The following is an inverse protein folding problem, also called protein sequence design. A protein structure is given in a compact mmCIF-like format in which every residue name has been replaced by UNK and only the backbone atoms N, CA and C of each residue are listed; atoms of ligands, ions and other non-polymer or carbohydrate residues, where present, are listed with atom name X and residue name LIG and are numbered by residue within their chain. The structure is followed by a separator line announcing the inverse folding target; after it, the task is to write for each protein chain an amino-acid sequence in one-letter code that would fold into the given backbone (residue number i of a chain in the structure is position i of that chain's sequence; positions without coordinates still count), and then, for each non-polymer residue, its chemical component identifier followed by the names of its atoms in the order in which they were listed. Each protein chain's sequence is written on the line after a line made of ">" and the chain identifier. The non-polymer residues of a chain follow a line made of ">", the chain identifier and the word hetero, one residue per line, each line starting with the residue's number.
data_IF_993879063777
#
_entry.id   IF_993879063777
#
_cell.length_a   1.000
_cell.length_b   1.000
_cell.length_c   1.000
_cell.angle_alpha   90.00
_cell.angle_beta   90.00
_cell.angle_gamma   90.00
#
_symmetry.space_group_name_H-M   'P 1'
#
loop_
_entity.id
_entity.type
_entity.pdbx_description
1 polymer ?
#
# COMPACT_ATOMS: atom_id res chain seq x y z
N UNK A 1 54.38 -22.23 -9.00
CA UNK A 1 54.18 -20.90 -9.88
C UNK A 1 55.02 -21.33 -11.29
N UNK A 2 54.02 -21.01 -11.86
CA UNK A 2 54.23 -21.27 -13.62
C UNK A 2 54.83 -20.48 -14.17
N UNK A 3 56.62 -20.28 -14.84
CA UNK A 3 57.20 -19.24 -14.69
C UNK A 3 57.31 -18.45 -16.42
N UNK A 4 55.39 -18.65 -16.83
CA UNK A 4 55.11 -17.38 -17.87
C UNK A 4 54.22 -15.97 -18.12
N UNK A 5 53.91 -15.72 -16.29
CA UNK A 5 53.10 -14.78 -16.11
C UNK A 5 54.11 -13.14 -15.76
N UNK A 6 54.34 -12.21 -16.74
CA UNK A 6 54.88 -10.78 -16.62
C UNK A 6 54.68 -9.89 -15.38
N UNK A 7 55.20 -10.06 -14.64
CA UNK A 7 55.02 -8.99 -12.86
C UNK A 7 54.85 -8.18 -13.38
N UNK A 8 53.45 -7.30 -12.75
CA UNK A 8 53.85 -6.09 -13.08
C UNK A 8 53.59 -5.39 -11.94
N UNK A 9 53.32 -5.91 -10.60
CA UNK A 9 53.56 -4.81 -9.56
C UNK A 9 54.44 -4.28 -9.07
N UNK A 10 53.61 -2.86 -8.57
CA UNK A 10 55.18 -1.35 -8.42
C UNK A 10 55.40 -1.30 -9.73
N UNK A 11 54.39 -1.30 -10.94
CA UNK A 11 54.88 -0.52 -11.98
C UNK A 11 53.46 0.38 -12.51
N UNK A 12 53.98 1.68 -13.18
CA UNK A 12 52.50 2.41 -13.07
C UNK A 12 52.61 2.69 -14.93
N UNK A 13 51.11 2.53 -15.22
CA UNK A 13 50.38 2.47 -16.64
C UNK A 13 49.70 3.97 -16.73
N UNK A 14 50.27 4.85 -16.86
CA UNK A 14 49.47 5.91 -17.62
C UNK A 14 49.45 6.82 -15.55
N UNK A 15 47.77 6.69 -15.35
CA UNK A 15 47.24 7.33 -13.45
C UNK A 15 47.22 5.63 -13.22
N UNK A 16 47.13 4.91 -13.48
CA UNK A 16 47.48 3.24 -12.56
C UNK A 16 48.50 2.72 -11.79
N UNK A 17 48.54 2.97 -11.04
CA UNK A 17 49.79 1.92 -10.01
C UNK A 17 49.39 0.69 -10.48
N UNK A 18 50.20 -0.22 -10.24
CA UNK A 18 49.95 -1.90 -10.15
C UNK A 18 50.04 -2.12 -8.76
N UNK A 19 49.40 -2.44 -8.08
CA UNK A 19 49.26 -2.66 -6.52
C UNK A 19 49.53 -4.33 -6.02
N UNK A 20 48.90 -5.18 -7.07
CA UNK A 20 48.94 -7.06 -6.73
C UNK A 20 48.43 -7.89 -8.01
N UNK A 21 49.20 -9.03 -8.07
CA UNK A 21 47.78 -9.48 -9.01
C UNK A 21 46.65 -10.32 -7.89
N UNK A 22 46.08 -10.50 -9.20
CA UNK A 22 44.82 -10.98 -8.66
C UNK A 22 44.76 -12.55 -8.83
N UNK A 23 43.85 -12.79 -10.22
CA UNK A 23 43.97 -14.03 -10.55
C UNK A 23 44.19 -14.18 -12.29
N UNK A 24 44.28 -15.37 -12.81
CA UNK A 24 44.11 -15.90 -14.51
C UNK A 24 43.32 -16.45 -14.68
N UNK A 25 42.57 -15.74 -16.19
CA UNK A 25 41.75 -16.29 -16.63
C UNK A 25 41.96 -16.38 -18.40
N UNK A 26 41.72 -17.85 -19.16
CA UNK A 26 42.06 -17.67 -20.56
C UNK A 26 43.48 -17.24 -20.88
N UNK A 27 44.02 -17.90 -19.78
CA UNK A 27 45.93 -17.16 -20.05
C UNK A 27 46.31 -16.16 -19.84
N UNK A 28 45.41 -14.59 -19.46
CA UNK A 28 45.37 -13.85 -18.99
C UNK A 28 45.61 -13.39 -17.53
N UNK A 29 46.85 -13.19 -17.29
CA UNK A 29 46.76 -12.36 -15.83
C UNK A 29 45.97 -11.10 -15.76
N UNK A 30 45.13 -10.89 -14.72
CA UNK A 30 44.45 -9.63 -14.23
C UNK A 30 44.99 -9.09 -12.98
N UNK A 31 45.63 -8.08 -13.06
CA UNK A 31 46.21 -7.20 -11.93
C UNK A 31 44.96 -6.29 -11.11
N UNK A 32 45.11 -5.58 -9.91
CA UNK A 32 44.59 -4.57 -9.44
C UNK A 32 45.10 -3.81 -9.20
N UNK A 33 44.82 -2.73 -9.74
CA UNK A 33 45.58 -1.37 -10.23
C UNK A 33 44.70 -0.07 -9.15
N UNK A 34 45.84 0.74 -8.60
CA UNK A 34 45.14 1.85 -7.77
C UNK A 34 45.10 3.19 -9.00
N UNK A 35 44.40 3.80 -9.17
CA UNK A 35 44.48 4.90 -9.90
C UNK A 35 44.69 6.48 -9.29
N UNK A 36 45.74 7.25 -9.61
CA UNK A 36 45.87 8.67 -8.96
C UNK A 36 44.30 9.22 -8.72
N UNK A 37 43.19 8.56 -9.22
CA UNK A 37 41.92 9.29 -8.35
C UNK A 37 41.13 8.54 -7.71
N UNK A 38 42.00 7.92 -7.07
CA UNK A 38 41.32 7.23 -5.85
C UNK A 38 41.09 5.74 -5.89
N UNK A 39 40.31 5.36 -6.95
CA UNK A 39 39.61 4.70 -7.71
C UNK A 39 40.50 3.27 -7.70
N UNK A 40 40.23 1.98 -7.02
CA UNK A 40 40.82 0.80 -7.46
C UNK A 40 40.20 -0.01 -8.35
N UNK A 41 40.90 -0.55 -9.13
CA UNK A 41 39.85 -1.49 -10.34
C UNK A 41 41.09 -2.73 -11.28
N UNK A 42 40.24 -3.49 -11.20
CA UNK A 42 41.02 -4.86 -11.69
C UNK A 42 40.91 -5.02 -12.98
N UNK A 43 42.50 -4.79 -14.16
CA UNK A 43 42.66 -5.06 -15.35
C UNK A 43 43.32 -5.96 -15.70
N UNK A 44 43.30 -6.56 -17.25
CA UNK A 44 43.78 -7.31 -17.64
C UNK A 44 45.29 -6.94 -18.19
N UNK A 45 46.20 -7.74 -17.49
CA UNK A 45 47.69 -7.21 -18.14
C UNK A 45 48.16 -7.05 -19.53
N UNK A 46 47.61 -7.95 -20.14
CA UNK A 46 47.26 -7.60 -21.52
C UNK A 46 46.68 -6.17 -22.44
N UNK A 47 46.23 -5.55 -21.39
CA UNK A 47 45.38 -4.25 -22.15
C UNK A 47 46.32 -2.74 -21.15
N UNK A 48 47.25 -3.29 -20.06
CA UNK A 48 48.39 -2.88 -18.95
C UNK A 48 49.12 -2.55 -20.04
N UNK A 49 49.92 -3.70 -20.72
CA UNK A 49 50.97 -3.91 -21.40
C UNK A 49 50.92 -3.27 -22.42
N UNK A 50 49.72 -2.99 -23.72
CA UNK A 50 49.20 -2.78 -24.61
C UNK A 50 48.79 -1.49 -24.69
N UNK A 51 48.98 -0.53 -23.80
CA UNK A 51 48.66 0.93 -23.31
C UNK A 51 46.92 1.15 -23.68
N UNK A 52 46.14 0.04 -23.59
CA UNK A 52 44.91 0.20 -23.97
C UNK A 52 43.60 0.69 -22.54
N UNK A 53 44.48 0.48 -21.28
CA UNK A 53 43.93 1.22 -20.17
C UNK A 53 44.46 2.07 -19.43
N UNK A 54 44.72 3.07 -19.17
CA UNK A 54 45.31 4.20 -18.77
C UNK A 54 44.96 5.01 -17.94
N UNK A 55 43.87 4.32 -17.14
CA UNK A 55 43.46 5.29 -15.73
C UNK A 55 42.14 4.13 -15.36
N UNK A 56 41.38 4.37 -14.32
CA UNK A 56 40.20 3.80 -13.57
C UNK A 56 38.83 4.22 -14.48
N UNK A 57 39.01 5.33 -15.54
CA UNK A 57 38.06 5.45 -16.12
C UNK A 57 37.36 7.03 -16.29
N UNK A 58 38.54 7.79 -14.98
CA UNK A 58 38.39 9.31 -14.68
C UNK A 58 38.83 9.99 -16.04
N UNK A 59 40.10 9.72 -16.88
CA UNK A 59 40.50 9.74 -17.77
C UNK A 59 39.08 10.45 -18.67
N UNK A 60 38.58 9.50 -18.96
CA UNK A 60 37.06 9.98 -19.55
C UNK A 60 36.19 10.62 -19.36
N UNK A 61 35.97 10.42 -18.11
CA UNK A 61 35.15 10.97 -17.19
C UNK A 61 35.43 12.70 -17.21
N UNK A 62 36.82 13.09 -17.13
CA UNK A 62 37.12 14.49 -17.19
C UNK A 62 36.69 15.44 -18.58
N UNK A 63 37.54 13.87 -19.75
CA UNK A 63 37.22 14.77 -20.74
C UNK A 63 35.94 14.60 -21.20
N UNK A 64 34.61 13.77 -21.30
CA UNK A 64 33.47 14.29 -21.69
C UNK A 64 32.81 15.64 -20.75
N UNK A 65 33.43 15.71 -19.30
CA UNK A 65 32.59 17.18 -18.75
C UNK A 65 33.12 18.40 -19.10
N UNK A 66 34.33 18.44 -20.14
CA UNK A 66 34.73 19.61 -20.77
C UNK A 66 33.78 19.91 -22.17
N UNK A 67 33.17 18.74 -22.77
CA UNK A 67 32.26 18.95 -23.90
C UNK A 67 30.37 19.28 -23.77
N UNK A 68 30.32 19.49 -22.25
CA UNK A 68 28.89 19.36 -22.01
C UNK A 68 28.73 21.39 -21.56
N UNK A 69 27.49 21.37 -21.81
CA UNK A 69 27.10 22.61 -21.23
C UNK A 69 27.68 24.21 -21.82
N UNK A 70 27.89 25.20 -21.20
CA UNK A 70 28.28 26.35 -22.07
C UNK A 70 29.97 26.15 -22.42
N UNK A 71 30.42 24.96 -22.20
CA UNK A 71 31.77 24.64 -22.75
C UNK A 71 31.74 24.16 -24.10
N UNK A 72 30.36 24.03 -24.33
CA UNK A 72 31.05 22.78 -25.95
C UNK A 72 30.44 24.00 -27.03
N UNK A 73 30.76 23.80 -28.19
CA UNK A 73 30.81 24.84 -29.19
C UNK A 73 29.42 24.53 -29.60
N UNK A 74 28.67 23.47 -29.62
CA UNK A 74 27.03 23.44 -29.65
C UNK A 74 25.94 24.24 -29.37
N UNK A 75 26.58 24.90 -27.98
CA UNK A 75 25.68 25.55 -26.95
C UNK A 75 24.89 26.64 -27.31
N UNK A 76 23.70 26.09 -27.63
CA UNK A 76 22.49 27.31 -27.56
C UNK A 76 21.90 27.78 -26.38
N UNK A 77 22.91 27.80 -25.60
CA UNK A 77 21.95 29.12 -24.50
C UNK A 77 20.60 27.94 -23.63
N UNK A 78 19.41 29.46 -24.02
CA UNK A 78 18.16 28.77 -23.43
C UNK A 78 17.25 29.10 -24.61
N UNK A 79 17.74 29.00 -25.99
CA UNK A 79 16.92 28.41 -27.16
C UNK A 79 17.25 27.09 -28.08
N UNK A 80 16.44 26.37 -26.84
CA UNK A 80 16.41 24.94 -27.14
C UNK A 80 15.31 24.72 -27.02
N UNK A 81 15.28 23.44 -28.20
CA UNK A 81 13.68 22.73 -28.17
C UNK A 81 13.46 21.66 -27.26
N UNK A 82 11.82 21.50 -27.12
CA UNK A 82 10.94 20.82 -26.10
C UNK A 82 12.24 19.80 -25.21
N UNK A 83 12.03 18.60 -26.76
CA UNK A 83 13.15 17.62 -25.83
C UNK A 83 14.52 17.65 -25.44
N UNK A 84 15.53 18.81 -26.07
CA UNK A 84 16.79 19.04 -24.98
C UNK A 84 16.78 19.73 -23.55
N UNK A 85 15.65 20.49 -23.79
CA UNK A 85 15.03 21.25 -21.97
C UNK A 85 14.56 19.66 -21.63
N UNK A 86 13.62 18.65 -21.68
CA UNK A 86 13.46 17.75 -20.95
C UNK A 86 14.38 16.85 -20.62
N UNK A 87 15.03 16.55 -21.60
CA UNK A 87 16.82 15.32 -21.21
C UNK A 87 17.37 16.30 -20.32
N UNK A 88 17.45 18.01 -20.50
CA UNK A 88 18.38 18.73 -19.43
C UNK A 88 17.70 18.16 -17.55
N UNK A 89 16.31 18.16 -17.93
CA UNK A 89 15.48 18.13 -16.42
C UNK A 89 16.13 16.69 -16.16
N UNK A 90 15.87 15.64 -17.06
CA UNK A 90 15.58 14.12 -15.94
C UNK A 90 17.43 14.00 -15.99
N UNK A 91 18.43 14.47 -16.52
CA UNK A 91 19.60 14.82 -16.18
C UNK A 91 20.30 15.07 -14.67
N UNK A 92 19.83 16.68 -14.55
CA UNK A 92 20.00 16.91 -13.35
C UNK A 92 19.02 17.29 -12.80
N UNK A 93 17.71 16.66 -12.52
CA UNK A 93 16.93 16.48 -11.27
C UNK A 93 16.45 14.85 -11.55
N UNK A 94 16.86 13.72 -10.94
CA UNK A 94 16.52 12.54 -10.68
C UNK A 94 15.31 12.86 -9.94
N UNK A 95 14.59 11.75 -11.03
CA UNK A 95 12.80 11.42 -10.63
C UNK A 95 12.77 10.30 -9.49
N UNK A 96 11.90 11.08 -8.51
CA UNK A 96 11.59 10.21 -7.14
C UNK A 96 10.55 8.90 -7.15
N UNK A 97 9.78 8.90 -8.14
CA UNK A 97 9.27 7.65 -8.63
C UNK A 97 8.09 7.87 -8.30
N UNK A 98 7.83 9.60 -7.31
CA UNK A 98 6.34 9.80 -6.82
C UNK A 98 5.40 11.26 -7.17
N UNK A 99 4.56 10.63 -7.54
CA UNK A 99 3.48 11.65 -8.20
C UNK A 99 3.03 13.14 -7.47
N UNK A 100 3.67 14.22 -7.46
CA UNK A 100 3.21 15.27 -6.95
C UNK A 100 1.54 15.41 -7.01
N UNK A 101 0.80 14.99 -7.73
CA UNK A 101 -0.47 15.32 -7.74
C UNK A 101 -1.23 14.12 -6.86
N UNK A 102 -0.91 13.30 -7.09
CA UNK A 102 -1.92 11.74 -6.87
C UNK A 102 -1.00 11.09 -5.64
N UNK A 103 0.15 11.71 -5.29
CA UNK A 103 0.66 10.84 -4.53
C UNK A 103 1.43 9.18 -4.55
N UNK A 104 1.13 8.73 -5.44
CA UNK A 104 1.12 7.37 -6.14
C UNK A 104 2.88 7.13 -6.60
N UNK A 105 3.50 6.09 -5.90
CA UNK A 105 4.69 5.45 -6.35
C UNK A 105 4.71 5.00 -7.95
N UNK A 106 4.80 5.18 -8.83
CA UNK A 106 4.93 4.64 -10.14
C UNK A 106 5.92 5.76 -11.33
N UNK A 107 5.62 4.80 -12.49
CA UNK A 107 6.51 5.69 -13.36
C UNK A 107 6.14 6.80 -13.71
N UNK A 108 6.43 7.92 -13.41
CA UNK A 108 7.27 9.18 -13.84
C UNK A 108 7.79 10.29 -14.29
N UNK A 109 7.34 11.13 -14.84
CA UNK A 109 7.86 11.80 -15.99
C UNK A 109 7.76 13.25 -15.33
N UNK A 110 8.86 14.64 -15.68
CA UNK A 110 8.47 15.76 -15.54
C UNK A 110 7.52 16.67 -16.37
N UNK A 111 6.37 17.50 -16.01
CA UNK A 111 5.57 18.12 -16.92
C UNK A 111 5.60 20.02 -16.60
N UNK A 112 5.73 20.37 -17.59
CA UNK A 112 6.51 21.95 -17.51
C UNK A 112 4.65 22.73 -17.11
N UNK A 113 4.98 23.09 -16.30
CA UNK A 113 3.25 23.68 -15.74
C UNK A 113 3.36 25.67 -16.09
N UNK A 114 4.10 25.93 -16.51
CA UNK A 114 3.98 27.04 -16.78
C UNK A 114 3.71 28.00 -18.24
N UNK A 115 4.28 26.86 -19.14
CA UNK A 115 4.41 27.17 -20.72
C UNK A 115 5.89 27.58 -21.19
N UNK A 116 6.41 28.12 -20.60
CA UNK A 116 7.52 28.80 -20.38
C UNK A 116 8.63 28.03 -20.54
N UNK A 117 9.46 27.18 -21.18
CA UNK A 117 10.35 26.08 -21.30
C UNK A 117 11.68 26.42 -20.85
N UNK A 118 11.85 26.98 -19.48
CA UNK A 118 12.71 27.84 -19.07
C UNK A 118 13.71 26.19 -18.19
N UNK A 119 15.09 26.75 -18.29
CA UNK A 119 15.56 25.57 -17.31
C UNK A 119 15.77 26.03 -15.85
N UNK A 120 14.48 26.16 -15.59
CA UNK A 120 14.14 26.19 -14.19
C UNK A 120 13.95 25.04 -13.72
N UNK A 121 13.62 24.52 -12.27
CA UNK A 121 13.25 23.60 -11.47
C UNK A 121 11.69 23.46 -10.79
N UNK A 122 11.69 24.70 -10.71
CA UNK A 122 10.65 25.05 -10.59
C UNK A 122 9.39 25.13 -11.55
N UNK A 123 9.39 25.01 -12.34
CA UNK A 123 8.76 25.37 -13.70
C UNK A 123 8.25 24.13 -14.17
N UNK A 124 8.63 23.17 -13.32
CA UNK A 124 8.35 21.44 -13.69
C UNK A 124 7.79 20.68 -12.59
N UNK A 125 6.95 19.98 -13.17
CA UNK A 125 6.33 18.96 -11.62
C UNK A 125 6.39 17.22 -12.10
N UNK A 126 6.74 16.66 -11.06
CA UNK A 126 6.82 15.21 -11.41
C UNK A 126 5.69 14.32 -11.64
N UNK A 127 4.95 13.94 -12.41
CA UNK A 127 3.37 13.26 -12.27
C UNK A 127 3.83 11.97 -12.86
N UNK A 128 3.04 10.86 -12.26
CA UNK A 128 2.48 9.30 -13.13
C UNK A 128 2.10 10.04 -13.80
N UNK A 129 2.20 8.70 -15.20
CA UNK A 129 2.12 8.83 -16.83
C UNK A 129 0.42 8.95 -16.61
N UNK A 130 -0.28 8.50 -15.63
CA UNK A 130 -1.76 8.89 -15.93
C UNK A 130 -2.58 10.22 -15.29
N UNK A 131 -1.55 10.47 -14.74
CA UNK A 131 -2.19 12.41 -14.40
C UNK A 131 -1.36 13.37 -15.40
N UNK A 132 -0.12 12.91 -16.05
CA UNK A 132 0.32 12.96 -17.32
C UNK A 132 -0.24 13.42 -18.25
N UNK A 133 -0.71 12.47 -18.79
CA UNK A 133 -2.28 12.02 -19.98
C UNK A 133 -3.06 13.17 -19.56
N UNK A 134 -3.42 13.25 -18.18
CA UNK A 134 -4.53 14.17 -17.77
C UNK A 134 -4.13 15.82 -18.04
N UNK A 135 -3.04 16.21 -17.74
CA UNK A 135 -2.63 17.42 -17.75
C UNK A 135 -2.10 17.50 -18.81
N UNK A 136 -1.96 16.76 -20.26
CA UNK A 136 -1.71 17.23 -21.76
C UNK A 136 -2.96 17.33 -22.16
N UNK A 137 -4.41 16.81 -21.91
CA UNK A 137 -4.79 16.40 -22.59
C UNK A 137 -6.01 17.77 -22.52
N UNK A 138 -6.37 18.36 -21.35
CA UNK A 138 -6.98 19.35 -20.92
C UNK A 138 -6.68 21.12 -21.03
N UNK A 139 -5.52 21.07 -21.80
CA UNK A 139 -5.14 22.46 -21.07
C UNK A 139 -4.81 23.33 -20.34
N UNK A 140 -5.02 22.57 -19.30
CA UNK A 140 -4.94 23.56 -18.05
C UNK A 140 -4.57 24.35 -17.62
N UNK A 141 -4.77 25.75 -17.18
CA UNK A 141 -4.54 26.98 -17.30
C UNK A 141 -2.97 27.45 -15.64
N UNK A 142 -3.45 26.26 -14.62
CA UNK A 142 -2.80 25.66 -13.79
C UNK A 142 -2.19 24.90 -12.98
N UNK A 143 -1.66 24.69 -12.35
CA UNK A 143 -1.19 23.18 -11.49
C UNK A 143 -2.13 23.23 -10.92
N UNK A 144 -2.96 24.21 -9.75
CA UNK A 144 -3.66 23.87 -9.03
C UNK A 144 -5.08 23.74 -9.13
N UNK A 145 -5.78 23.93 -10.70
CA UNK A 145 -6.96 23.05 -11.40
C UNK A 145 -6.35 22.10 -12.26
N UNK A 146 -5.27 21.36 -12.20
CA UNK A 146 -5.37 20.18 -12.41
C UNK A 146 -4.98 19.01 -10.89
N UNK A 147 -4.80 19.51 -10.12
CA UNK A 147 -4.67 19.04 -8.80
C UNK A 147 -6.01 18.73 -8.39
N UNK A 148 -7.13 19.71 -8.36
CA UNK A 148 -8.20 19.86 -8.24
C UNK A 148 -9.44 18.89 -9.23
N UNK A 149 -8.93 18.83 -10.63
CA UNK A 149 -9.41 17.91 -10.84
C UNK A 149 -9.26 16.35 -11.16
N UNK A 150 -7.86 16.16 -10.55
CA UNK A 150 -7.72 14.84 -10.06
C UNK A 150 -8.04 14.36 -8.80
N UNK A 151 -8.65 15.31 -8.38
CA UNK A 151 -8.92 14.80 -6.59
C UNK A 151 -10.39 14.35 -6.80
N UNK A 152 -11.21 15.60 -7.78
CA UNK A 152 -12.49 15.40 -8.24
C UNK A 152 -12.80 13.80 -8.72
N UNK A 153 -12.23 13.66 -9.43
CA UNK A 153 -11.93 12.35 -10.71
C UNK A 153 -11.97 10.90 -9.41
N UNK A 154 -10.93 11.53 -8.58
CA UNK A 154 -10.71 9.95 -7.63
C UNK A 154 -11.53 9.52 -6.85
N UNK A 155 -13.54 11.16 -6.49
CA UNK A 155 -13.99 10.43 -5.48
C UNK A 155 -15.44 9.83 -6.26
N UNK A 156 -15.23 9.94 -7.58
CA UNK A 156 -16.49 9.26 -7.92
C UNK A 156 -16.08 8.22 -9.30
N UNK A 157 -16.54 7.77 -9.87
CA UNK A 157 -16.59 6.63 -10.93
C UNK A 157 -18.07 6.53 -11.43
N UNK A 158 -18.03 5.94 -13.18
CA UNK A 158 -19.00 5.85 -13.59
C UNK A 158 -19.38 4.12 -13.66
N UNK A 159 -20.75 3.65 -13.49
CA UNK A 159 -20.92 2.45 -13.48
C UNK A 159 -21.47 1.89 -14.99
N UNK A 160 -21.18 1.10 -15.42
CA UNK A 160 -20.72 0.59 -16.65
C UNK A 160 -21.78 -0.22 -17.07
N UNK A 161 -22.81 -0.58 -15.88
CA UNK A 161 -24.11 -1.25 -15.83
C UNK A 161 -25.35 -0.10 -15.91
N UNK A 162 -25.32 0.40 -15.50
CA UNK A 162 -26.00 1.58 -15.41
C UNK A 162 -25.99 2.90 -15.69
N UNK A 163 -24.85 3.51 -16.08
CA UNK A 163 -24.29 5.06 -16.72
C UNK A 163 -24.11 5.67 -15.54
N UNK A 164 -24.84 5.60 -14.56
CA UNK A 164 -24.49 6.87 -13.57
C UNK A 164 -23.20 6.97 -13.13
N UNK A 165 -22.91 8.16 -12.91
CA UNK A 165 -21.68 8.44 -12.31
C UNK A 165 -22.14 8.90 -10.85
N UNK A 166 -21.36 7.84 -9.82
CA UNK A 166 -21.47 7.46 -8.19
C UNK A 166 -20.66 7.34 -7.32
N UNK A 167 -20.06 7.45 -6.33
CA UNK A 167 -19.23 7.77 -5.17
C UNK A 167 -18.30 6.60 -5.48
N UNK A 168 -16.97 6.71 -5.16
CA UNK A 168 -16.23 5.42 -5.48
C UNK A 168 -16.52 4.51 -4.11
N UNK A 169 -16.81 5.18 -3.12
CA UNK A 169 -17.61 4.22 -1.87
C UNK A 169 -18.71 3.14 -2.64
N UNK A 170 -19.39 3.47 -3.30
CA UNK A 170 -20.12 2.55 -4.30
C UNK A 170 -20.11 1.55 -4.58
N UNK A 171 -18.53 1.14 -4.94
CA UNK A 171 -18.33 0.06 -6.04
C UNK A 171 -17.49 -0.81 -4.98
N UNK A 172 -17.57 -2.22 -4.85
CA UNK A 172 -16.99 -2.70 -4.53
C UNK A 172 -15.80 -2.91 -4.64
N UNK A 173 -14.57 -3.28 -4.06
CA UNK A 173 -13.30 -3.83 -4.40
C UNK A 173 -13.27 -5.07 -5.40
N UNK A 174 -11.82 -4.36 -6.11
CA UNK A 174 -11.66 -5.56 -7.06
C UNK A 174 -10.60 -6.41 -6.81
N UNK A 175 -9.84 -5.61 -6.41
CA UNK A 175 -8.25 -5.97 -5.77
C UNK A 175 -8.56 -4.59 -4.67
N UNK A 176 -8.07 -4.73 -3.56
CA UNK A 176 -7.74 -3.79 -2.48
C UNK A 176 -6.55 -3.45 -2.62
N UNK A 177 -5.25 -4.22 -2.58
CA UNK A 177 -4.04 -3.72 -2.60
C UNK A 177 -3.73 -2.72 -3.96
N UNK A 178 -4.04 -3.23 -4.90
CA UNK A 178 -4.17 -2.25 -6.24
C UNK A 178 -5.25 -1.28 -5.93
N UNK A 179 -5.26 -0.97 -5.16
CA UNK A 179 -6.64 0.21 -5.21
C UNK A 179 -7.72 0.14 -6.68
N UNK A 180 -7.74 -0.99 -7.16
CA UNK A 180 -8.68 -1.40 -8.23
C UNK A 180 -10.33 -1.79 -7.43
N UNK A 181 -11.17 -1.35 -8.17
CA UNK A 181 -12.98 -0.87 -7.95
C UNK A 181 -13.50 -1.68 -9.26
N UNK A 182 -14.41 -2.29 -8.54
CA UNK A 182 -15.26 -3.27 -9.73
C UNK A 182 -16.11 -2.23 -10.58
N UNK A 183 -16.35 -2.32 -11.74
CA UNK A 183 -16.67 -1.41 -12.96
C UNK A 183 -18.46 -1.52 -12.64
N UNK A 184 -18.78 -1.95 -11.82
CA UNK A 184 -20.65 -1.81 -11.36
C UNK A 184 -20.73 -1.41 -10.19
N UNK A 185 -21.61 -0.66 -10.13
CA UNK A 185 -22.01 -0.13 -8.40
C UNK A 185 -22.85 -1.42 -7.96
N UNK A 186 -22.31 -0.94 -6.16
CA UNK A 186 -23.25 -1.98 -5.52
C UNK A 186 -24.70 -2.39 -5.91
N UNK A 187 -25.28 -1.35 -6.17
CA UNK A 187 -26.64 -1.36 -6.59
C UNK A 187 -27.21 -2.46 -7.63
N UNK A 188 -26.60 -2.27 -8.44
CA UNK A 188 -26.80 -2.77 -9.83
C UNK A 188 -26.19 -4.80 -9.17
N UNK A 189 -24.83 -4.90 -8.94
CA UNK A 189 -24.54 -5.58 -8.39
C UNK A 189 -25.24 -6.85 -7.33
N UNK A 190 -26.13 -6.08 -6.41
CA UNK A 190 -27.11 -6.57 -5.68
C UNK A 190 -28.82 -6.60 -6.07
N UNK A 191 -28.70 -6.26 -6.79
CA UNK A 191 -30.20 -6.53 -8.02
C UNK A 191 -30.03 -7.59 -9.11
N UNK A 192 -28.52 -7.73 -9.32
CA UNK A 192 -28.25 -9.05 -10.21
C UNK A 192 -28.10 -10.17 -9.24
N UNK A 193 -27.64 -9.79 -8.06
CA UNK A 193 -27.69 -11.35 -7.37
C UNK A 193 -28.93 -11.89 -6.38
N UNK A 194 -29.70 -10.74 -6.41
CA UNK A 194 -31.06 -11.00 -6.34
C UNK A 194 -31.84 -11.93 -7.07
N UNK A 195 -31.89 -11.72 -8.12
CA UNK A 195 -32.20 -12.08 -9.91
C UNK A 195 -31.68 -13.53 -9.95
N UNK A 196 -30.59 -13.49 -9.86
CA UNK A 196 -29.70 -14.74 -9.73
C UNK A 196 -30.56 -15.81 -8.56
N UNK A 197 -30.13 -15.48 -7.09
CA UNK A 197 -30.76 -16.32 -6.36
C UNK A 197 -32.51 -16.76 -6.71
N UNK A 198 -33.32 -15.67 -6.76
CA UNK A 198 -34.77 -16.10 -7.19
C UNK A 198 -34.70 -17.56 -8.23
N UNK A 199 -34.40 -17.20 -9.13
CA UNK A 199 -34.05 -18.53 -10.27
C UNK A 199 -33.26 -19.59 -9.48
N UNK A 200 -32.26 -19.35 -8.76
CA UNK A 200 -31.61 -20.63 -8.30
C UNK A 200 -31.83 -21.09 -6.74
N UNK A 201 -33.38 -20.80 -6.36
CA UNK A 201 -33.09 -20.91 -5.22
C UNK A 201 -33.22 -21.88 -4.87
N UNK A 202 -33.55 -23.18 -5.05
CA UNK A 202 -33.32 -24.49 -5.05
C UNK A 202 -31.82 -25.10 -4.85
N UNK A 203 -31.01 -24.80 -6.23
CA UNK A 203 -29.95 -25.02 -6.41
C UNK A 203 -29.11 -24.27 -4.99
N UNK A 204 -29.56 -23.66 -4.68
CA UNK A 204 -28.47 -22.57 -3.56
C UNK A 204 -29.08 -23.43 -2.06
N UNK A 205 -30.23 -23.88 -2.02
CA UNK A 205 -30.68 -24.37 -0.82
C UNK A 205 -30.10 -25.82 -0.77
N UNK A 206 -30.23 -26.85 -2.12
CA UNK A 206 -28.96 -27.40 -2.27
C UNK A 206 -27.55 -27.70 -1.88
N UNK A 207 -27.06 -26.75 -2.47
CA UNK A 207 -25.57 -26.13 -2.31
C UNK A 207 -25.20 -26.40 -0.72
N UNK A 208 -26.27 -24.97 -0.38
CA UNK A 208 -26.08 -24.41 1.27
C UNK A 208 -25.90 -26.50 2.25
N UNK A 209 -26.93 -27.41 2.22
CA UNK A 209 -27.24 -28.49 2.64
C UNK A 209 -25.37 -29.09 2.59
N UNK A 210 -25.43 -29.30 1.30
CA UNK A 210 -23.77 -29.83 1.19
C UNK A 210 -23.07 -29.31 1.81
N UNK A 211 -22.35 -28.21 1.38
CA UNK A 211 -21.81 -27.43 1.98
C UNK A 211 -21.72 -27.69 3.57
N UNK A 212 -22.75 -27.59 4.35
CA UNK A 212 -22.75 -28.04 5.57
C UNK A 212 -22.07 -28.91 6.11
N UNK A 213 -22.66 -29.96 5.42
CA UNK A 213 -22.33 -31.42 5.79
C UNK A 213 -20.84 -31.43 5.61
N UNK A 214 -20.23 -31.29 4.25
CA UNK A 214 -18.82 -31.21 4.03
C UNK A 214 -17.87 -30.54 4.98
N UNK A 215 -18.56 -29.75 5.54
CA UNK A 215 -17.49 -28.75 6.14
C UNK A 215 -18.03 -28.64 7.57
N UNK A 216 -18.79 -29.56 8.01
CA UNK A 216 -19.08 -29.78 9.47
C UNK A 216 -17.91 -29.40 10.51
N UNK A 217 -16.98 -29.82 10.40
CA UNK A 217 -15.60 -29.75 11.00
C UNK A 217 -15.42 -28.31 11.21
N UNK A 218 -14.50 -28.09 10.29
CA UNK A 218 -14.39 -26.72 9.93
C UNK A 218 -15.11 -25.37 10.23
N UNK A 219 -16.64 -25.75 10.66
CA UNK A 219 -17.60 -25.05 10.54
C UNK A 219 -17.82 -24.79 12.55
N UNK A 220 -17.31 -26.12 12.89
CA UNK A 220 -17.18 -26.30 14.43
C UNK A 220 -16.04 -25.33 15.05
N UNK A 221 -14.68 -25.69 14.51
CA UNK A 221 -13.76 -24.81 14.76
C UNK A 221 -13.90 -23.45 14.49
N UNK A 222 -14.31 -22.85 13.28
CA UNK A 222 -14.64 -21.53 13.21
C UNK A 222 -15.68 -20.86 14.39
N UNK A 223 -16.70 -21.76 14.53
CA UNK A 223 -17.74 -21.37 15.77
C UNK A 223 -17.05 -21.36 16.76
N UNK A 224 -16.17 -21.95 17.49
CA UNK A 224 -15.15 -22.17 18.95
C UNK A 224 -14.18 -20.92 18.76
N UNK A 225 -13.69 -20.38 17.99
CA UNK A 225 -12.52 -19.55 17.58
C UNK A 225 -13.56 -18.18 17.87
N UNK A 226 -14.56 -18.12 16.97
CA UNK A 226 -15.85 -17.13 17.11
C UNK A 226 -15.86 -16.37 18.39
N UNK A 227 -16.52 -17.57 19.44
CA UNK A 227 -16.54 -17.73 20.65
C UNK A 227 -15.88 -17.38 21.38
N UNK A 228 -14.58 -17.92 21.51
CA UNK A 228 -13.01 -17.40 22.12
C UNK A 228 -13.03 -16.16 22.23
N UNK A 229 -12.83 -15.20 21.19
CA UNK A 229 -12.30 -14.04 20.16
C UNK A 229 -13.81 -12.95 20.25
N UNK A 230 -15.11 -13.58 20.61
CA UNK A 230 -15.98 -12.76 20.71
C UNK A 230 -17.34 -12.61 21.82
N UNK A 231 -16.97 -12.86 23.26
CA UNK A 231 -17.43 -13.49 24.59
C UNK A 231 -18.76 -12.26 24.58
N UNK A 232 -17.77 -10.88 24.31
CA UNK A 232 -18.74 -9.86 24.62
C UNK A 232 -20.28 -9.79 23.91
N UNK A 233 -20.21 -10.15 22.75
CA UNK A 233 -21.12 -10.42 21.52
C UNK A 233 -22.27 -11.52 21.70
N UNK A 234 -21.25 -12.66 21.98
CA UNK A 234 -22.22 -13.61 22.54
C UNK A 234 -22.93 -13.56 23.76
N UNK A 235 -22.47 -13.37 24.51
CA UNK A 235 -23.34 -12.85 25.91
C UNK A 235 -24.71 -11.95 25.62
N UNK A 236 -24.22 -10.68 24.89
CA UNK A 236 -25.41 -9.71 24.17
C UNK A 236 -26.50 -10.33 23.59
N UNK A 237 -26.04 -11.32 22.63
CA UNK A 237 -26.93 -11.70 21.94
C UNK A 237 -27.62 -13.13 22.56
N UNK A 238 -26.88 -13.75 23.64
CA UNK A 238 -28.06 -14.51 24.02
C UNK A 238 -28.78 -13.61 24.80
N UNK A 239 -28.15 -12.56 26.12
CA UNK A 239 -29.25 -11.41 26.72
C UNK A 239 -30.33 -11.15 25.96
N UNK A 240 -30.13 -10.68 24.77
CA UNK A 240 -30.90 -10.26 23.82
C UNK A 240 -32.49 -11.36 23.56
N UNK A 241 -31.53 -12.34 23.24
CA UNK A 241 -32.63 -13.69 22.78
C UNK A 241 -33.46 -13.72 23.81
N UNK A 242 -33.11 -14.04 25.31
CA UNK A 242 -33.42 -14.33 26.48
C UNK A 242 -34.71 -13.43 26.56
N UNK A 243 -34.57 -11.82 26.58
CA UNK A 243 -35.68 -10.75 26.80
C UNK A 243 -36.41 -10.47 25.70
N UNK A 244 -36.12 -11.45 24.34
CA UNK A 244 -37.14 -11.47 23.55
C UNK A 244 -38.14 -12.65 23.37
N UNK A 245 -38.17 -13.38 24.22
CA UNK A 245 -38.80 -14.85 24.45
C UNK A 245 -39.55 -14.15 25.30
N UNK A 246 -39.27 -13.11 26.21
CA UNK A 246 -40.35 -12.67 27.61
C UNK A 246 -40.93 -11.44 27.15
N UNK A 247 -40.61 -10.75 25.77
CA UNK A 247 -41.11 -9.42 24.99
C UNK A 247 -40.95 -8.61 26.13
N UNK A 248 -39.25 -8.59 26.56
CA UNK A 248 -39.12 -7.51 27.39
C UNK A 248 -38.24 -6.62 26.63
N UNK A 249 -38.45 -6.12 25.68
CA UNK A 249 -36.98 -5.52 25.05
C UNK A 249 -38.00 -4.12 24.77
N UNK A 250 -38.04 -2.97 25.85
CA UNK A 250 -38.41 -1.67 25.38
C UNK A 250 -37.74 -1.28 23.96
N UNK A 251 -38.83 -0.29 23.12
CA UNK A 251 -38.69 0.16 21.99
C UNK A 251 -37.46 1.71 22.16
N UNK A 252 -37.33 1.81 23.20
CA UNK A 252 -36.42 2.98 23.73
C UNK A 252 -35.04 2.35 24.38
N UNK A 253 -34.59 1.56 23.66
CA UNK A 253 -33.45 1.14 24.26
C UNK A 253 -32.34 1.42 23.10
N UNK A 254 -31.60 2.03 23.90
CA UNK A 254 -30.06 2.23 23.52
C UNK A 254 -29.64 0.91 22.85
N UNK A 255 -29.25 0.52 21.47
CA UNK A 255 -28.58 -0.57 21.15
C UNK A 255 -26.54 -0.57 21.44
N UNK A 256 -26.37 0.47 21.11
CA UNK A 256 -25.16 0.79 21.22
C UNK A 256 -24.40 1.03 22.86
N UNK A 257 -24.95 1.51 23.41
CA UNK A 257 -24.77 1.60 25.08
C UNK A 257 -24.70 0.37 25.60
N UNK A 258 -25.70 -0.59 25.38
CA UNK A 258 -26.26 -2.14 25.97
C UNK A 258 -24.64 -2.95 25.42
N UNK A 259 -24.58 -2.72 24.03
CA UNK A 259 -23.22 -2.99 23.59
C UNK A 259 -21.54 -3.11 23.75
N UNK A 260 -21.70 -1.48 24.62
CA UNK A 260 -20.74 -0.78 25.16
C UNK A 260 -20.83 -1.42 26.78
N UNK A 261 -21.81 -2.28 27.20
CA UNK A 261 -21.53 -2.34 28.32
C UNK A 261 -21.04 -3.98 28.37
N UNK A 262 -21.20 -4.93 27.49
CA UNK A 262 -21.17 -6.14 26.80
C UNK A 262 -19.40 -5.67 27.20
N UNK A 263 -19.26 -4.73 25.90
CA UNK A 263 -17.66 -4.47 25.82
C UNK A 263 -16.70 -4.15 27.07
N UNK A 264 -17.38 -3.66 27.77
CA UNK A 264 -16.51 -2.87 28.96
C UNK A 264 -16.16 -4.28 29.58
N UNK A 265 -17.49 -5.05 30.20
CA UNK A 265 -17.32 -6.14 30.73
C UNK A 265 -16.64 -7.10 30.27
N UNK A 266 -16.48 -7.54 29.15
CA UNK A 266 -15.10 -8.21 28.15
C UNK A 266 -14.17 -7.78 28.83
N UNK A 267 -13.54 -6.28 28.56
CA UNK A 267 -12.43 -5.80 28.79
C UNK A 267 -11.74 -6.31 29.93
N UNK A 268 -12.81 -5.62 30.93
CA UNK A 268 -12.29 -6.20 32.49
C UNK A 268 -11.74 -7.67 32.54
N UNK A 269 -12.83 -8.45 32.22
CA UNK A 269 -12.87 -9.83 31.79
C UNK A 269 -11.02 -10.04 31.53
N UNK A 270 -10.62 -9.46 30.16
CA UNK A 270 -9.35 -9.65 29.72
C UNK A 270 -8.01 -9.37 30.53
N UNK A 271 -8.14 -8.38 31.90
CA UNK A 271 -7.33 -7.84 32.23
C UNK A 271 -7.50 -8.24 33.85
N UNK A 272 -8.68 -9.15 34.38
CA UNK A 272 -8.81 -9.49 35.71
C UNK A 272 -8.25 -10.63 35.52
N UNK A 273 -7.06 -11.28 36.94
CA UNK A 273 -6.45 -12.18 36.84
C UNK A 273 -7.25 -13.22 38.03
N UNK A 274 -7.61 -12.79 38.95
CA UNK A 274 -8.43 -13.82 39.69
C UNK A 274 -10.21 -13.57 40.09
N UNK A 275 -10.75 -12.16 39.00
CA UNK A 275 -11.85 -11.63 39.02
C UNK A 275 -12.72 -11.86 37.62
N UNK A 276 -14.12 -12.31 38.09
CA UNK A 276 -14.53 -12.96 36.47
C UNK A 276 -15.93 -11.67 36.53
N UNK A 277 -15.85 -11.13 35.88
CA UNK A 277 -17.13 -10.01 35.55
C UNK A 277 -18.63 -10.75 34.35
N UNK A 278 -19.57 -10.65 35.28
CA UNK A 278 -20.58 -10.76 34.51
C UNK A 278 -21.89 -9.37 34.16
N UNK A 279 -22.55 -9.14 33.26
CA UNK A 279 -23.73 -7.98 32.98
C UNK A 279 -24.86 -9.10 33.39
N UNK A 280 -25.54 -8.18 34.56
CA UNK A 280 -26.29 -8.45 35.13
C UNK A 280 -27.70 -7.65 34.85
N UNK A 281 -28.67 -7.87 35.05
CA UNK A 281 -30.15 -7.30 34.80
C UNK A 281 -30.31 -6.54 36.67
N UNK A 282 -30.58 -5.62 36.67
CA UNK A 282 -30.81 -5.12 38.08
C UNK A 282 -32.16 -5.77 38.90
N UNK A 283 -33.02 -5.49 38.02
CA UNK A 283 -34.25 -6.29 38.16
C UNK A 283 -34.43 -7.47 36.58
N UNK A 284 -34.31 -8.50 37.99
CA UNK A 284 -34.14 -9.63 36.60
C UNK A 284 -35.20 -10.37 35.64
N UNK A 285 -34.76 -10.34 33.94
CA UNK A 285 -35.95 -10.49 33.66
C UNK A 285 -36.63 -11.67 33.98
N UNK A 286 -36.56 -12.68 34.43
CA UNK A 286 -37.62 -13.60 35.19
C UNK A 286 -38.59 -12.72 36.25
N UNK A 287 -38.58 -11.45 36.62
CA UNK A 287 -39.64 -11.18 37.55
C UNK A 287 -39.91 -9.93 36.68
N UNK A 288 -40.15 -9.65 35.25
CA UNK A 288 -40.71 -8.55 34.29
C UNK A 288 -39.44 -7.62 34.41
N UNK A 289 -38.05 -7.57 34.96
CA UNK A 289 -37.29 -6.20 34.48
C UNK A 289 -37.09 -6.26 32.88
N UNK A 290 -36.88 -5.11 32.06
CA UNK A 290 -36.58 -4.66 30.96
C UNK A 290 -35.13 -4.92 30.27
N UNK A 291 -34.97 -6.00 29.47
CA UNK A 291 -33.28 -5.51 29.12
C UNK A 291 -33.21 -4.12 28.23
N UNK A 292 -32.99 -2.92 28.96
CA UNK A 292 -32.84 -1.38 28.82
C UNK A 292 -31.10 -1.29 29.33
N UNK A 293 -30.61 -0.34 29.25
CA UNK A 293 -29.33 0.20 29.34
C UNK A 293 -28.82 0.71 31.23
N UNK A 294 -29.98 0.60 31.23
CA UNK A 294 -30.09 1.59 32.96
C UNK A 294 -30.85 0.31 32.86
N UNK A 295 -30.84 -0.78 33.32
CA UNK A 295 -31.24 -2.24 34.06
C UNK A 295 -30.21 -2.86 33.66
N UNK A 296 -28.78 -2.57 33.16
CA UNK A 296 -27.76 -3.54 33.31
C UNK A 296 -27.01 -2.90 34.27
N UNK A 297 -25.91 -4.02 34.51
CA UNK A 297 -24.84 -3.35 35.64
C UNK A 297 -23.64 -4.35 35.18
N UNK A 298 -22.87 -4.31 35.79
CA UNK A 298 -21.38 -5.12 35.71
C UNK A 298 -21.07 -5.49 36.97
N UNK A 299 -21.25 -7.34 37.17
CA UNK A 299 -20.80 -6.79 38.65
C UNK A 299 -20.06 -8.46 38.77
N UNK A 300 -19.32 -8.44 39.79
CA UNK A 300 -18.28 -10.04 39.91
C UNK A 300 -19.50 -10.79 39.85
N UNK A 301 -18.94 -12.16 39.48
CA UNK A 301 -19.37 -12.85 38.98
C UNK A 301 -20.08 -13.87 40.89
N UNK A 302 -19.21 -13.75 42.11
CA UNK A 302 -19.71 -14.32 42.83
C UNK A 302 -20.60 -13.64 43.48
N UNK A 303 -20.70 -12.03 43.37
CA UNK A 303 -21.35 -11.16 44.20
C UNK A 303 -22.95 -11.58 42.64
N UNK A 304 -23.18 -11.60 41.81
CA UNK A 304 -23.84 -11.77 40.59
C UNK A 304 -24.77 -12.98 41.06
N UNK A 305 -23.85 -14.31 41.73
CA UNK A 305 -24.19 -15.98 41.36
C UNK A 305 -25.00 -15.43 42.65
N UNK A 306 -24.34 -14.86 44.32
CA UNK A 306 -24.93 -14.66 45.19
C UNK A 306 -26.33 -13.83 45.58
N UNK A 307 -26.09 -12.64 44.31
CA UNK A 307 -27.67 -11.94 43.97
C UNK A 307 -28.71 -12.82 43.58
N UNK A 308 -28.55 -13.95 42.68
CA UNK A 308 -29.16 -14.73 41.92
C UNK A 308 -30.52 -13.41 41.60
N UNK A 309 -31.60 -13.99 41.82
CA UNK A 309 -33.02 -13.15 41.61
C UNK A 309 -33.61 -12.84 42.75
N UNK A 310 -33.11 -12.42 43.99
CA UNK A 310 -32.95 -11.85 45.27
C UNK A 310 -32.82 -10.44 44.85
N UNK A 311 -33.66 -9.77 44.07
CA UNK A 311 -34.53 -8.93 43.80
C UNK A 311 -35.80 -8.85 43.79
#
# INVERSE_FOLDING_TARGET
>A
MDKRIKNFTGQKFGKLLVVAYTYSKFGNAYWLCECDCGNKKVIPGRNLNNGHTKSCGCLLKEHYTQCFGKNNSNWKGDAVGYFALQNWINRNYPRQGICSTCGKRANTGYVNINGEYKRDITDFIELCMSCHKIYDLNKIKSYEDMKDLVIQRKKSKICTKCGEQKSIKDFNWQNKSKGRRKAWCKNCINELSKKWHQKNQERYKNYQKQYKKDNSEYRKECDKQYRMNNPDKINANTAKRRALKLNQTPLNVNMLEILQIYSICSYMNSISINCKWHVDHIHPLSKGGPHHQDNLQILDSIVNMRKGSKF
#
